data_IF_167848840837
#
_entry.id   IF_167848840837
#
_cell.length_a   1.000
_cell.length_b   1.000
_cell.length_c   1.000
_cell.angle_alpha   90.00
_cell.angle_beta   90.00
_cell.angle_gamma   90.00
#
_symmetry.space_group_name_H-M   'P 1'
#
loop_
_entity.id
_entity.type
_entity.pdbx_description
1 polymer ?
#
# COMPACT_ATOMS: atom_id res chain seq x y z
N UNK A 1 -6.81 15.20 -1.84
CA UNK A 1 -6.74 13.85 -1.44
C UNK A 1 -6.17 13.17 -2.70
N UNK A 2 -5.66 12.26 -1.88
CA UNK A 2 -4.45 10.53 -2.90
C UNK A 2 -5.09 10.07 -2.60
N UNK A 3 -4.93 8.76 -3.84
CA UNK A 3 -5.11 7.17 -3.20
C UNK A 3 -3.59 6.79 -3.66
N UNK A 4 -3.14 5.74 -2.82
CA UNK A 4 -1.61 5.77 -2.69
C UNK A 4 -1.95 4.28 -2.63
N UNK A 5 -1.04 4.01 -3.77
CA UNK A 5 -1.08 2.25 -4.37
C UNK A 5 0.22 1.69 -4.10
N UNK A 6 -0.02 0.50 -3.35
CA UNK A 6 1.38 -0.04 -2.89
C UNK A 6 1.68 -1.43 -3.58
N UNK A 7 1.68 -1.85 -4.20
CA UNK A 7 1.30 -3.61 -4.29
C UNK A 7 2.96 -4.06 -3.51
N UNK A 8 2.69 -4.94 -3.05
CA UNK A 8 3.87 -5.91 -2.17
C UNK A 8 3.59 -7.24 -2.33
N UNK A 9 4.84 -7.83 -2.35
CA UNK A 9 5.14 -9.24 -2.55
C UNK A 9 6.35 -9.82 -1.26
N UNK A 10 6.17 -10.66 -0.26
CA UNK A 10 6.52 -11.00 -0.04
C UNK A 10 7.98 -10.44 0.66
N UNK A 11 7.49 -9.46 1.42
CA UNK A 11 8.64 -7.99 1.99
C UNK A 11 7.95 -7.63 3.39
N UNK A 12 7.44 -8.08 3.91
CA UNK A 12 6.94 -7.55 5.38
C UNK A 12 7.66 -6.45 5.73
N UNK A 13 8.86 -6.67 5.83
CA UNK A 13 9.79 -5.59 6.98
C UNK A 13 9.76 -4.31 6.16
N UNK A 14 10.24 -4.35 4.84
CA UNK A 14 9.86 -3.03 4.20
C UNK A 14 8.75 -2.42 4.32
N UNK A 15 7.91 -3.23 3.90
CA UNK A 15 6.25 -2.95 3.99
C UNK A 15 6.30 -1.75 5.03
N UNK A 16 6.42 -2.74 6.54
CA UNK A 16 5.99 -2.06 7.34
C UNK A 16 7.11 -0.65 7.30
N UNK A 17 8.11 -0.64 7.58
CA UNK A 17 8.54 0.86 7.04
C UNK A 17 7.94 1.54 5.76
N UNK A 18 7.44 1.52 5.08
CA UNK A 18 6.71 2.07 4.19
C UNK A 18 5.47 2.65 4.54
N UNK A 19 4.97 1.89 5.06
CA UNK A 19 3.43 2.04 5.44
C UNK A 19 3.56 3.32 6.93
N UNK A 20 4.54 2.91 7.57
CA UNK A 20 4.77 4.27 8.56
C UNK A 20 5.10 5.26 8.59
N UNK A 21 5.93 5.22 7.61
CA UNK A 21 6.16 6.50 6.49
C UNK A 21 5.22 7.33 5.92
N UNK A 22 4.53 6.26 5.17
CA UNK A 22 2.82 7.02 4.82
C UNK A 22 2.00 7.66 5.34
N UNK A 23 1.92 7.06 7.10
CA UNK A 23 0.92 7.74 7.37
C UNK A 23 1.11 8.49 8.25
N UNK A 24 2.82 8.73 8.85
CA UNK A 24 3.11 9.59 9.78
C UNK A 24 3.16 10.95 9.13
N UNK A 25 4.24 10.93 7.29
CA UNK A 25 4.04 11.94 6.76
C UNK A 25 2.80 12.40 5.83
N UNK A 26 1.60 11.90 5.81
CA UNK A 26 0.77 12.50 5.55
C UNK A 26 0.21 13.67 6.02
N UNK A 27 -0.17 15.04 5.41
CA UNK A 27 -1.40 15.99 5.95
C UNK A 27 -2.70 16.14 5.81
N UNK A 28 -3.29 14.76 5.40
CA UNK A 28 -4.43 14.78 5.31
C UNK A 28 -4.42 13.23 5.28
N UNK A 29 -6.00 12.72 5.92
CA UNK A 29 -6.52 11.06 5.79
C UNK A 29 -6.46 11.19 4.25
N UNK A 30 -5.50 10.14 3.70
CA UNK A 30 -5.83 9.70 2.36
C UNK A 30 -5.86 8.36 2.44
N UNK A 31 -6.49 8.14 0.89
CA UNK A 31 -6.45 6.75 0.97
C UNK A 31 -5.83 5.62 0.15
N UNK A 32 -4.90 4.57 1.49
CA UNK A 32 -3.96 4.19 1.24
C UNK A 32 -4.24 2.83 0.88
N UNK A 33 -4.05 2.16 0.01
CA UNK A 33 -4.09 0.52 -0.61
C UNK A 33 -2.92 -0.45 -0.98
N UNK A 34 -3.36 -1.25 -0.46
CA UNK A 34 -2.19 -1.92 -0.33
C UNK A 34 -2.13 -3.52 -1.12
N UNK A 35 -1.76 -3.78 -2.10
CA UNK A 35 -2.01 -5.11 -2.60
C UNK A 35 -1.00 -6.34 -2.68
N UNK A 36 -1.39 -7.13 -1.69
CA UNK A 36 -0.48 -8.43 -1.56
C UNK A 36 -0.74 -9.60 -2.75
N UNK A 37 0.51 -9.19 -3.24
CA UNK A 37 0.62 -10.38 -4.51
C UNK A 37 0.71 -11.71 -3.96
N UNK A 38 -0.09 -12.93 -3.54
CA UNK A 38 0.25 -13.69 -2.74
C UNK A 38 0.83 -13.77 -1.56
N UNK A 39 1.44 -15.00 -1.32
CA UNK A 39 1.49 -14.95 0.34
C UNK A 39 1.27 -14.13 1.64
N UNK A 40 0.14 -14.33 1.36
CA UNK A 40 -0.49 -13.02 2.42
C UNK A 40 -0.55 -13.52 3.93
N UNK A 41 -0.22 -14.75 4.29
CA UNK A 41 0.19 -14.52 5.54
C UNK A 41 1.41 -14.25 6.22
N UNK A 42 2.40 -13.96 5.01
CA UNK A 42 3.84 -13.60 5.29
C UNK A 42 3.77 -12.04 6.28
N UNK A 43 2.78 -11.40 5.59
CA UNK A 43 2.71 -9.80 5.72
C UNK A 43 1.51 -9.57 6.84
N UNK A 44 0.76 -10.42 7.23
CA UNK A 44 -0.67 -10.65 8.21
C UNK A 44 -0.46 -9.60 9.26
N UNK A 45 0.72 -10.28 9.88
CA UNK A 45 0.94 -8.89 10.72
C UNK A 45 1.02 -7.48 10.83
N UNK A 46 1.37 -6.93 9.78
CA UNK A 46 2.03 -5.95 9.37
C UNK A 46 0.41 -5.19 9.03
N UNK A 47 -0.06 -6.29 7.87
CA UNK A 47 -1.35 -5.93 7.63
C UNK A 47 -2.12 -5.39 9.00
N UNK A 48 -1.97 -6.37 10.04
CA UNK A 48 -3.29 -5.90 11.01
C UNK A 48 -2.64 -4.75 11.67
N UNK A 49 -1.57 -4.41 11.61
CA UNK A 49 -1.00 -2.99 12.23
C UNK A 49 -1.54 -2.06 12.04
N UNK A 50 -1.82 -1.78 10.44
CA UNK A 50 -1.97 -0.84 10.00
C UNK A 50 -3.48 -1.04 9.95
N UNK A 51 -4.54 -1.72 9.96
CA UNK A 51 -5.83 -2.02 9.60
C UNK A 51 -6.57 -1.15 9.29
N UNK A 52 -6.37 0.40 10.38
CA UNK A 52 -7.59 1.22 10.62
C UNK A 52 -7.14 2.30 9.86
N UNK A 53 -5.61 2.31 8.73
CA UNK A 53 -5.63 3.19 7.91
C UNK A 53 -5.44 3.09 7.02
N UNK A 54 -5.19 1.52 6.19
CA UNK A 54 -5.09 0.93 5.21
C UNK A 54 -6.59 0.34 4.36
N UNK A 55 -6.12 0.11 2.90
CA UNK A 55 -7.10 -0.97 2.72
C UNK A 55 -6.43 -2.19 2.01
N UNK A 56 -6.57 -3.35 2.08
CA UNK A 56 -6.22 -4.67 2.10
C UNK A 56 -6.45 -5.15 0.75
N UNK A 57 -5.99 -5.44 -0.74
CA UNK A 57 -6.17 -6.57 -1.58
C UNK A 57 -4.99 -7.37 -1.66
N UNK A 58 -6.09 -8.36 -0.96
CA UNK A 58 -4.63 -10.09 -0.97
C UNK A 58 -5.64 -10.73 -2.22
N UNK A 59 -4.36 -11.28 -2.88
CA UNK A 59 -4.32 -12.48 -4.23
C UNK A 59 -3.94 -13.42 -4.04
N UNK A 60 -4.45 -14.59 -3.28
CA UNK A 60 -4.50 -16.02 -3.56
C UNK A 60 -2.60 -16.58 -4.11
N UNK A 61 -2.72 -16.13 -5.07
CA UNK A 61 -1.56 -16.71 -6.13
C UNK A 61 -0.78 -15.10 -6.29
N UNK A 62 0.71 -15.42 -6.54
CA UNK A 62 1.12 -14.38 -7.37
C UNK A 62 1.10 -13.99 -8.64
N UNK A 63 0.33 -12.75 -8.78
CA UNK A 63 0.00 -12.48 -10.23
C UNK A 63 0.80 -11.80 -11.28
N UNK A 64 1.38 -11.05 -10.16
CA UNK A 64 2.86 -10.37 -11.34
C UNK A 64 2.19 -8.64 -10.59
N UNK A 65 3.10 -7.82 -10.83
CA UNK A 65 3.35 -5.96 -10.48
C UNK A 65 2.09 -5.59 -11.75
N UNK A 66 2.24 -5.98 -12.54
CA UNK A 66 1.18 -5.41 -13.29
C UNK A 66 -0.37 -5.83 -13.02
N UNK A 67 -0.44 -6.61 -12.57
CA UNK A 67 -1.98 -7.17 -12.09
C UNK A 67 -2.23 -6.50 -11.25
N UNK A 68 -1.10 -6.34 -10.01
CA UNK A 68 -1.31 -5.73 -8.95
C UNK A 68 -1.69 -4.42 -8.85
N UNK A 69 -0.70 -3.82 -9.74
CA UNK A 69 -1.07 -2.52 -9.92
C UNK A 69 -2.39 -2.04 -11.03
N UNK A 70 -2.66 -2.79 -11.40
CA UNK A 70 -4.10 -2.26 -11.99
C UNK A 70 -5.31 -2.93 -11.54
N UNK A 71 -5.33 -3.77 -10.38
CA UNK A 71 -5.87 -3.33 -9.26
C UNK A 71 -6.21 -2.46 -8.13
N UNK A 72 -5.13 -2.20 -8.26
CA UNK A 72 -5.16 -0.82 -6.39
C UNK A 72 -5.69 -0.03 -7.43
N UNK A 73 -5.31 0.47 -8.76
CA UNK A 73 -5.94 1.58 -9.71
C UNK A 73 -7.60 1.16 -9.73
N UNK A 74 -7.64 0.25 -10.19
CA UNK A 74 -9.46 0.11 -10.32
C UNK A 74 -10.10 0.17 -9.11
N UNK A 75 -9.60 0.20 -8.16
CA UNK A 75 -10.06 0.16 -6.57
C UNK A 75 -9.96 1.37 -6.22
N UNK A 76 -9.33 2.05 -6.61
CA UNK A 76 -8.79 3.64 -5.93
C UNK A 76 -10.45 4.49 -5.88
N UNK A 77 -10.76 5.23 -5.71
CA UNK A 77 -11.52 6.23 -4.92
C UNK A 77 -11.53 7.80 -5.47
N UNK A 78 -10.05 7.95 -5.46
CA UNK A 78 -9.58 9.30 -6.02
C UNK A 78 -9.03 9.73 -7.44
N UNK A 79 -9.14 10.74 -7.87
CA UNK A 79 -8.55 10.76 -9.06
C UNK A 79 -6.95 10.98 -9.33
N UNK A 80 -6.52 11.38 -7.74
CA UNK A 80 -5.00 11.47 -7.69
C UNK A 80 -4.68 10.23 -7.19
N UNK A 81 -3.55 9.58 -8.17
CA UNK A 81 -3.29 8.03 -7.62
C UNK A 81 -1.60 8.64 -7.87
N UNK A 82 -0.96 8.12 -6.57
CA UNK A 82 0.73 8.34 -6.27
C UNK A 82 0.87 6.38 -6.30
N UNK A 83 1.81 5.61 -7.05
CA UNK A 83 2.50 4.45 -7.10
C UNK A 83 3.27 4.24 -6.59
N UNK A 84 3.89 3.55 -5.32
CA UNK A 84 5.21 3.59 -4.87
C UNK A 84 5.11 1.80 -4.59
N UNK A 85 6.84 1.53 -4.45
CA UNK A 85 7.38 0.70 -4.40
C UNK A 85 6.96 0.07 -2.62
N UNK A 86 6.82 -1.38 -2.41
CA UNK A 86 6.85 -1.65 -0.97
C UNK A 86 8.05 -0.98 -0.26
N UNK A 87 9.40 -0.89 -1.21
CA UNK A 87 10.60 -0.37 -0.09
C UNK A 87 10.64 0.96 -0.02
N UNK A 88 9.82 1.81 -0.71
CA UNK A 88 10.31 3.35 -0.47
C UNK A 88 9.52 3.75 0.90
N UNK A 89 10.20 5.03 1.53
CA UNK A 89 10.44 5.54 2.52
C UNK A 89 9.95 7.21 2.22
N UNK A 90 8.64 7.44 2.48
CA UNK A 90 8.25 8.42 2.18
C UNK A 90 8.34 9.95 2.86
N UNK A 91 8.38 11.02 2.73
CA UNK A 91 8.92 12.39 3.48
C UNK A 91 7.86 12.86 4.02
N UNK A 92 7.89 13.40 4.98
CA UNK A 92 6.59 14.19 5.80
C UNK A 92 6.25 15.33 4.46
N UNK A 93 4.90 15.13 4.84
CA UNK A 93 4.05 16.19 4.08
C UNK A 93 4.17 15.70 2.38
N UNK A 94 4.31 14.50 1.60
CA UNK A 94 4.38 13.93 1.00
C UNK A 94 2.89 14.03 -0.26
N UNK A 95 2.10 14.33 0.42
CA UNK A 95 0.77 14.47 -0.21
C UNK A 95 0.57 15.98 -0.50
N UNK A 96 0.90 17.01 -0.91
CA UNK A 96 1.05 17.93 -0.72
C UNK A 96 1.60 18.43 -2.02
#
# INVERSE_FOLDING_TARGET
>A
MISLIIPTYRNPKYLDICLQSAIDGQTTKNEIIVIVDGYVSESQEILDKYKDNISVLPLEQNQGMQTALNLGVFNSSNEKILIINDDNVLCPEWDI
#
